data_IF_491589234161
#
_entry.id   IF_491589234161
#
_cell.length_a   1.000
_cell.length_b   1.000
_cell.length_c   1.000
_cell.angle_alpha   90.00
_cell.angle_beta   90.00
_cell.angle_gamma   90.00
#
_symmetry.space_group_name_H-M   'P 1'
#
loop_
_entity.id
_entity.type
_entity.pdbx_description
1 polymer ?
#
# COMPACT_ATOMS: atom_id res chain seq x y z
N UNK A 1 -9.90 6.33 6.48
CA UNK A 1 -8.75 5.25 6.13
C UNK A 1 -9.00 3.62 6.37
N UNK A 2 -9.91 3.35 6.74
CA UNK A 2 -10.12 2.20 8.24
C UNK A 2 -9.99 1.03 7.34
N UNK A 3 -10.11 0.65 5.36
CA UNK A 3 -9.43 -0.44 5.30
C UNK A 3 -8.64 0.10 3.49
N UNK A 4 -7.77 0.94 4.30
CA UNK A 4 -6.45 1.03 2.64
C UNK A 4 -5.77 0.42 2.52
N UNK A 5 -5.37 -0.88 3.35
CA UNK A 5 -4.50 -2.04 3.01
C UNK A 5 -5.77 -3.01 2.72
N UNK A 6 -6.32 -2.66 2.48
CA UNK A 6 -7.34 -4.24 2.22
C UNK A 6 -7.62 -3.93 0.70
N UNK A 7 -7.95 -2.41 0.51
CA UNK A 7 -8.07 -2.13 -0.76
C UNK A 7 -6.75 -1.64 -1.94
N UNK A 8 -5.76 -1.69 -1.27
CA UNK A 8 -4.40 -1.25 -2.14
C UNK A 8 -4.17 -2.00 -3.25
N UNK A 9 -4.60 -0.97 -4.42
CA UNK A 9 -4.42 -2.05 -5.93
C UNK A 9 -2.54 -2.43 -6.19
N UNK A 10 -2.94 -3.81 -6.46
CA UNK A 10 -1.31 -4.16 -7.10
C UNK A 10 -0.47 -3.39 -8.14
N UNK A 11 -1.47 -2.81 -9.31
CA UNK A 11 -1.23 -2.20 -10.67
C UNK A 11 -0.25 -0.67 -9.82
N UNK A 12 -1.20 -0.34 -8.92
CA UNK A 12 -0.91 1.30 -8.25
C UNK A 12 0.62 0.61 -7.50
N UNK A 13 0.75 -0.10 -6.91
CA UNK A 13 2.20 -0.58 -6.35
C UNK A 13 2.95 -0.92 -7.29
N UNK A 14 3.18 -1.51 -7.85
CA UNK A 14 3.83 -1.67 -9.29
C UNK A 14 4.21 -0.64 -10.27
N UNK A 15 3.74 0.60 -9.97
CA UNK A 15 3.35 2.23 -10.65
C UNK A 15 4.51 2.50 -9.11
N UNK A 16 4.14 2.85 -8.32
CA UNK A 16 5.43 2.93 -7.28
C UNK A 16 6.44 2.43 -7.07
N UNK A 17 6.97 1.38 -7.34
CA UNK A 17 7.84 0.31 -7.73
C UNK A 17 8.76 1.26 -8.54
N UNK A 18 8.57 1.55 -9.74
CA UNK A 18 8.89 1.66 -10.73
C UNK A 18 9.37 3.27 -10.94
N UNK A 19 8.22 3.97 -10.29
CA UNK A 19 8.18 5.19 -9.89
C UNK A 19 10.22 5.61 -9.17
N UNK A 20 9.92 4.85 -8.02
CA UNK A 20 11.51 5.11 -7.42
C UNK A 20 11.88 3.94 -7.87
N UNK A 21 12.20 3.58 -9.40
CA UNK A 21 13.36 2.76 -9.74
C UNK A 21 13.57 1.78 -8.63
N UNK A 22 12.63 0.54 -8.26
CA UNK A 22 12.85 0.02 -7.83
C UNK A 22 13.69 -1.31 -8.52
N UNK A 23 15.06 -1.98 -8.63
CA UNK A 23 15.25 -3.10 -9.76
C UNK A 23 14.39 -4.43 -9.51
N UNK A 24 14.01 -4.27 -10.92
CA UNK A 24 13.02 -5.88 -11.52
C UNK A 24 13.01 -6.81 -11.11
N UNK A 25 14.30 -7.24 -10.45
CA UNK A 25 14.43 -8.48 -9.19
C UNK A 25 13.45 -8.52 -8.33
N UNK A 26 14.42 -7.36 -7.65
CA UNK A 26 13.20 -6.86 -6.12
C UNK A 26 11.90 -6.62 -6.42
N UNK A 27 11.59 -5.71 -7.12
CA UNK A 27 10.03 -5.49 -7.47
C UNK A 27 9.20 -6.87 -7.97
N UNK A 28 9.93 -7.89 -8.86
CA UNK A 28 9.02 -9.37 -8.44
C UNK A 28 8.85 -9.91 -7.80
N UNK A 29 9.71 -9.66 -6.96
CA UNK A 29 9.52 -10.57 -5.35
C UNK A 29 8.79 -9.67 -4.54
N UNK A 30 8.69 -9.07 -4.42
CA UNK A 30 7.75 -7.65 -3.68
C UNK A 30 6.08 -8.22 -3.98
N UNK A 31 5.98 -8.18 -6.07
CA UNK A 31 4.90 -8.80 -6.25
C UNK A 31 4.53 -9.99 -6.06
N UNK A 32 5.62 -11.19 -6.20
CA UNK A 32 4.80 -12.67 -5.92
C UNK A 32 4.61 -13.02 -4.33
N UNK A 33 5.10 -11.68 -2.89
CA UNK A 33 4.59 -11.98 -1.92
C UNK A 33 3.25 -11.46 -1.71
N UNK A 34 2.92 -10.48 -2.70
CA UNK A 34 1.40 -10.07 -2.46
C UNK A 34 0.45 -10.14 -3.21
N UNK A 35 0.65 -11.12 -4.63
CA UNK A 35 -0.33 -11.56 -5.31
C UNK A 35 -0.86 -13.37 -5.03
N UNK A 36 0.32 -13.87 -4.00
CA UNK A 36 -0.19 -15.12 -3.59
C UNK A 36 -0.30 -15.55 -2.65
N UNK A 37 -1.36 -14.25 -2.19
CA UNK A 37 -1.91 -14.06 -0.97
C UNK A 37 -3.39 -14.86 -0.99
N UNK A 38 -3.65 -16.01 -0.25
CA UNK A 38 -4.95 -17.15 -0.16
C UNK A 38 -5.04 -17.24 1.02
N UNK A 39 -6.91 -17.09 1.29
CA UNK A 39 -7.09 -17.50 2.36
C UNK A 39 -7.86 -17.72 2.53
N UNK A 40 -8.71 -18.52 3.37
CA UNK A 40 -9.50 -19.66 4.01
C UNK A 40 -10.57 -18.91 4.66
N UNK A 41 -11.76 -19.35 5.02
CA UNK A 41 -13.04 -18.80 6.13
C UNK A 41 -12.93 -19.96 6.95
N UNK A 42 -12.87 -19.05 8.35
CA UNK A 42 -13.58 -21.02 9.27
C UNK A 42 -15.02 -20.29 9.43
N UNK A 43 -15.60 -21.42 9.47
CA UNK A 43 -16.93 -20.80 9.53
C UNK A 43 -17.26 -22.38 10.03
N UNK A 44 -18.13 -22.32 11.41
CA UNK A 44 -18.54 -23.52 12.51
C UNK A 44 -17.15 -24.41 12.99
N UNK A 45 -16.28 -24.11 12.73
CA UNK A 45 -14.78 -24.80 12.49
C UNK A 45 -14.46 -25.52 11.58
N UNK A 46 -15.32 -25.30 10.08
CA UNK A 46 -14.52 -26.40 8.77
C UNK A 46 -14.50 -24.46 8.32
N UNK A 47 -12.87 -25.23 7.38
CA UNK A 47 -12.09 -23.88 6.47
C UNK A 47 -13.26 -23.76 5.06
N UNK A 48 -13.54 -23.18 4.65
CA UNK A 48 -14.25 -23.08 3.35
C UNK A 48 -13.07 -23.34 2.44
N UNK A 49 -13.87 -23.44 1.13
CA UNK A 49 -12.50 -23.18 0.18
C UNK A 49 -11.39 -21.55 -0.27
N UNK A 50 -10.56 -22.04 -1.00
CA UNK A 50 -9.81 -20.87 -0.70
C UNK A 50 -10.02 -19.53 -1.98
N UNK A 51 -9.93 -18.58 -1.29
CA UNK A 51 -10.26 -17.36 -1.82
C UNK A 51 -8.98 -16.72 -1.98
N UNK A 52 -8.45 -16.45 -3.16
CA UNK A 52 -7.66 -15.77 -4.03
C UNK A 52 -7.64 -14.49 -3.88
N UNK A 53 -6.70 -13.28 -3.13
CA UNK A 53 -6.41 -12.32 -3.16
C UNK A 53 -6.79 -11.05 -4.56
N UNK A 54 -7.46 -10.54 -5.33
CA UNK A 54 -6.92 -9.93 -6.25
C UNK A 54 -6.60 -8.06 -6.03
N UNK A 55 -6.63 -7.67 -3.87
CA UNK A 55 -5.62 -6.22 -3.93
C UNK A 55 -5.32 -6.61 -2.74
N UNK A 56 -5.03 -5.38 -1.95
CA UNK A 56 -4.32 -5.37 -0.61
C UNK A 56 -3.18 -5.91 -0.60
N UNK A 57 -2.97 -5.13 0.84
CA UNK A 57 -1.67 -5.99 1.74
C UNK A 57 -2.06 -7.17 3.36
N UNK A 58 -1.37 -8.28 2.74
CA UNK A 58 -2.01 -9.24 4.15
C UNK A 58 -1.47 -8.85 5.16
N UNK A 59 -2.50 -8.36 6.19
CA UNK A 59 -2.27 -8.16 7.33
C UNK A 59 -1.45 -8.99 8.22
N UNK A 60 -0.68 -8.70 9.12
CA UNK A 60 0.04 -9.43 9.77
C UNK A 60 1.81 -9.71 9.12
N UNK A 61 2.01 -9.37 7.98
CA UNK A 61 3.35 -9.58 6.90
C UNK A 61 3.94 -7.97 7.32
N UNK A 62 5.23 -8.58 7.56
CA UNK A 62 6.00 -7.44 8.22
C UNK A 62 6.80 -6.54 6.73
N UNK A 63 6.42 -6.65 5.74
CA UNK A 63 6.40 -6.03 4.70
C UNK A 63 5.37 -4.89 4.28
N UNK A 64 4.49 -5.52 4.66
CA UNK A 64 3.05 -4.63 4.18
C UNK A 64 2.97 -3.36 4.75
N UNK A 65 3.57 -2.80 5.95
CA UNK A 65 3.92 -1.27 6.54
C UNK A 65 4.61 -0.90 5.77
N UNK A 66 5.37 -1.15 5.03
CA UNK A 66 6.64 -0.34 4.61
C UNK A 66 6.41 -0.28 3.28
N UNK A 67 5.35 -0.98 2.16
CA UNK A 67 5.06 -1.09 1.31
C UNK A 67 3.39 0.09 1.18
N UNK A 68 3.09 0.10 2.09
CA UNK A 68 1.65 1.44 2.55
C UNK A 68 2.37 2.50 2.49
N UNK A 69 3.38 3.42 3.16
CA UNK A 69 4.60 4.17 3.49
C UNK A 69 4.97 4.51 2.02
N UNK A 70 5.35 3.45 1.21
CA UNK A 70 5.65 4.05 0.03
C UNK A 70 4.89 4.30 -1.08
N UNK A 71 3.39 3.98 -0.66
CA UNK A 71 2.63 4.35 -1.99
C UNK A 71 1.81 5.40 -1.05
N UNK A 72 2.17 5.84 0.01
CA UNK A 72 1.28 7.12 0.55
C UNK A 72 2.45 7.81 -0.15
N UNK A 73 3.52 8.04 0.42
CA UNK A 73 4.48 9.00 -0.20
C UNK A 73 4.23 9.51 -1.55
N UNK A 74 4.11 8.61 -1.95
CA UNK A 74 4.10 9.10 -3.69
C UNK A 74 2.68 9.94 -3.92
N UNK A 75 1.51 8.73 -3.27
CA UNK A 75 0.67 9.85 -3.39
C UNK A 75 0.82 10.96 -2.86
N UNK A 76 0.86 11.42 -1.84
CA UNK A 76 1.13 12.59 -1.39
C UNK A 76 2.11 13.78 -2.31
N UNK A 77 3.40 13.05 -2.49
CA UNK A 77 3.80 13.60 -3.98
C UNK A 77 2.95 14.38 -4.98
N UNK A 78 2.16 13.61 -5.81
CA UNK A 78 1.25 13.45 -6.63
C UNK A 78 0.34 14.91 -6.40
N UNK A 79 -0.54 14.54 -5.14
CA UNK A 79 -1.00 15.66 -4.59
C UNK A 79 -0.52 16.83 -4.59
N UNK A 80 0.40 17.07 -3.75
CA UNK A 80 1.35 18.31 -3.72
C UNK A 80 1.90 19.09 -4.90
N UNK A 81 2.45 18.22 -5.93
CA UNK A 81 2.39 18.11 -7.74
C UNK A 81 1.23 19.15 -7.94
N UNK A 82 0.56 18.19 -8.28
CA UNK A 82 -1.23 19.03 -8.56
C UNK A 82 -1.58 20.10 -7.47
N UNK A 83 -1.25 20.01 -6.81
CA UNK A 83 -1.71 21.90 -5.75
C UNK A 83 -1.31 22.51 -5.73
N UNK A 84 0.52 22.25 -6.10
CA UNK A 84 1.31 23.62 -6.50
C UNK A 84 0.81 24.74 -7.66
N UNK A 85 0.26 23.13 -8.51
CA UNK A 85 -0.09 23.98 -10.22
C UNK A 85 -1.90 24.78 -9.86
N UNK A 86 -1.94 24.93 -8.66
CA UNK A 86 -3.74 25.47 -8.49
C UNK A 86 -3.19 26.72 -7.42
N UNK A 87 -2.35 27.18 -7.65
CA UNK A 87 -2.18 28.33 -6.80
C UNK A 87 -1.67 28.14 -4.78
N UNK A 88 -1.07 28.65 -4.67
CA UNK A 88 -0.02 28.76 -2.99
C UNK A 88 -0.71 28.42 -1.96
N UNK A 89 -0.77 27.86 -1.19
CA UNK A 89 -0.76 27.45 0.07
C UNK A 89 0.20 26.95 0.95
N UNK A 90 0.82 27.48 2.06
CA UNK A 90 1.77 26.65 2.79
C UNK A 90 1.71 25.19 3.69
N UNK A 91 2.32 24.52 3.34
CA UNK A 91 2.52 23.37 3.59
C UNK A 91 2.31 22.63 5.23
N UNK A 92 0.91 22.09 5.10
CA UNK A 92 0.70 20.97 6.55
C UNK A 92 0.64 19.72 6.64
N UNK A 93 2.17 19.28 6.47
CA UNK A 93 2.54 18.19 5.90
C UNK A 93 3.72 17.48 6.75
N UNK A 94 4.20 17.86 7.73
CA UNK A 94 5.48 17.61 8.60
C UNK A 94 4.43 16.25 9.74
N UNK A 95 3.45 17.45 10.30
CA UNK A 95 2.22 16.59 11.15
C UNK A 95 1.63 15.15 10.79
N UNK A 96 1.66 15.32 10.08
CA UNK A 96 0.73 14.09 9.49
C UNK A 96 1.47 12.82 9.35
N UNK A 97 2.67 12.81 9.00
CA UNK A 97 3.88 11.80 8.53
C UNK A 97 4.34 11.44 10.03
N UNK A 98 3.92 12.35 10.91
CA UNK A 98 4.59 11.67 12.31
C UNK A 98 3.40 11.30 13.08
N UNK A 99 1.71 11.89 13.00
CA UNK A 99 1.02 11.04 13.09
C UNK A 99 0.40 9.46 12.65
N UNK A 100 1.09 9.42 11.14
CA UNK A 100 0.77 8.10 10.45
C UNK A 100 2.03 7.30 11.51
N UNK A 101 2.97 7.56 11.85
CA UNK A 101 4.23 6.72 12.22
C UNK A 101 3.70 6.65 13.80
N UNK A 102 2.76 6.70 14.65
CA UNK A 102 2.59 6.86 15.98
C UNK A 102 0.95 5.99 16.36
N UNK A 103 0.85 5.59 14.86
CA UNK A 103 -0.36 4.58 15.08
C UNK A 103 -0.21 2.89 14.28
N UNK A 104 0.58 2.72 14.94
CA UNK A 104 1.12 1.23 14.21
C UNK A 104 2.11 0.60 15.44
#
# INVERSE_FOLDING_TARGET
MEQAYDSMSWNALINVLNYFNFPQKISKLIMECVEDSKFALIINGRYSSWIQAKSGFRQGCPLSPILFILCAQLLSMLFLKALVVLESIPMVLEYHIYCFLMMW
#
